data_IF_988374736256
#
_entry.id   IF_988374736256
#
_cell.length_a   1.000
_cell.length_b   1.000
_cell.length_c   1.000
_cell.angle_alpha   90.00
_cell.angle_beta   90.00
_cell.angle_gamma   90.00
#
_symmetry.space_group_name_H-M   'P 1'
#
loop_
_entity.id
_entity.type
_entity.pdbx_description
1 polymer ?
#
# COMPACT_ATOMS: atom_id res chain seq x y z
N UNK A 1 1.18 6.19 23.14
CA UNK A 1 0.86 4.88 22.14
C UNK A 1 -0.32 5.30 21.79
N UNK A 2 -1.09 5.57 20.30
CA UNK A 2 -2.27 5.64 20.37
C UNK A 2 -2.81 4.27 20.60
N UNK A 3 -4.25 3.67 20.50
CA UNK A 3 -5.00 2.69 20.78
C UNK A 3 -4.74 2.07 19.28
N UNK A 4 -4.75 0.74 19.48
CA UNK A 4 -5.17 -0.02 17.99
C UNK A 4 -6.55 0.43 16.98
N UNK A 5 -7.85 0.89 17.84
CA UNK A 5 -8.66 1.29 17.48
C UNK A 5 -8.56 3.06 16.20
N UNK A 6 -7.64 3.80 17.05
CA UNK A 6 -7.43 5.82 16.64
C UNK A 6 -6.59 4.73 15.22
N UNK A 7 -5.11 3.81 15.56
CA UNK A 7 -4.66 3.23 14.66
C UNK A 7 -5.54 2.82 13.17
N UNK A 8 -6.64 2.14 13.60
CA UNK A 8 -7.59 1.86 12.85
C UNK A 8 -8.33 2.58 11.92
N UNK A 9 -8.50 3.85 12.69
CA UNK A 9 -9.23 4.82 11.97
C UNK A 9 -8.47 5.34 11.42
N UNK A 10 -7.29 5.68 11.82
CA UNK A 10 -6.35 6.64 11.20
C UNK A 10 -5.52 5.94 9.60
N UNK A 11 -5.42 4.77 9.61
CA UNK A 11 -4.53 3.83 8.30
C UNK A 11 -5.59 4.59 7.36
N UNK A 12 -6.88 4.73 6.70
CA UNK A 12 -7.64 5.22 5.01
C UNK A 12 -6.65 5.85 5.03
N UNK A 13 -6.40 7.13 5.56
CA UNK A 13 -6.06 8.55 5.51
C UNK A 13 -4.68 8.51 5.60
N UNK A 14 -3.49 8.00 6.03
CA UNK A 14 -2.29 7.72 5.45
C UNK A 14 -1.99 6.63 4.33
N UNK A 15 -2.59 6.02 4.24
CA UNK A 15 -3.15 4.90 3.04
C UNK A 15 -3.04 6.05 1.75
N UNK A 16 -4.11 7.44 1.70
CA UNK A 16 -4.42 7.86 1.06
C UNK A 16 -3.22 9.17 0.60
N UNK A 17 -2.75 9.45 1.86
CA UNK A 17 -1.11 10.16 1.76
C UNK A 17 -0.43 10.06 1.20
N UNK A 18 0.08 8.41 1.43
CA UNK A 18 0.73 7.71 0.27
C UNK A 18 0.71 7.66 -0.93
N UNK A 19 -0.70 7.50 -1.28
CA UNK A 19 -0.99 7.14 -3.01
C UNK A 19 -0.48 9.00 -3.62
N UNK A 20 -1.14 9.70 -2.96
CA UNK A 20 -0.94 11.28 -3.35
C UNK A 20 0.71 10.95 -3.17
N UNK A 21 1.41 11.09 -2.36
CA UNK A 21 2.89 11.16 -2.39
C UNK A 21 3.55 10.81 -3.24
N UNK A 22 2.94 9.33 -3.68
CA UNK A 22 3.44 8.57 -5.30
C UNK A 22 3.02 8.95 -6.24
N UNK A 23 1.73 9.49 -6.91
CA UNK A 23 1.21 10.41 -7.25
C UNK A 23 1.50 11.53 -7.87
N UNK A 24 2.22 12.39 -6.86
CA UNK A 24 3.25 13.75 -7.14
C UNK A 24 4.60 13.33 -7.68
N UNK A 25 4.94 11.99 -8.44
CA UNK A 25 6.51 11.51 -8.83
C UNK A 25 5.91 11.16 -10.28
N UNK A 26 4.56 10.89 -10.58
CA UNK A 26 4.25 10.60 -12.14
C UNK A 26 3.81 8.83 -11.77
N UNK A 27 3.81 8.52 -13.19
CA UNK A 27 3.32 6.98 -13.47
C UNK A 27 4.72 6.15 -13.56
N UNK A 28 4.74 5.47 -13.78
CA UNK A 28 6.23 3.78 -13.99
C UNK A 28 7.05 4.21 -13.07
N UNK A 29 6.36 3.86 -11.63
CA UNK A 29 7.20 3.89 -10.92
C UNK A 29 7.60 2.66 -10.41
N UNK A 30 8.42 2.36 -9.36
CA UNK A 30 8.85 1.07 -9.13
C UNK A 30 8.11 0.95 -8.23
N UNK A 31 7.78 -0.19 -7.48
CA UNK A 31 7.15 -0.32 -6.27
C UNK A 31 7.78 -0.09 -5.23
N UNK A 32 7.14 0.44 -4.28
CA UNK A 32 7.69 1.11 -2.87
C UNK A 32 6.87 0.61 -1.73
N UNK A 33 7.23 0.68 -0.70
CA UNK A 33 6.65 0.33 0.53
C UNK A 33 7.26 1.07 1.84
N UNK A 34 6.18 1.41 2.02
CA UNK A 34 6.42 2.22 3.59
C UNK A 34 5.99 1.41 4.87
N UNK A 35 7.15 2.10 5.67
CA UNK A 35 6.45 1.72 7.22
C UNK A 35 5.83 2.81 7.81
N UNK A 36 5.06 2.30 8.81
CA UNK A 36 3.72 2.84 9.42
C UNK A 36 4.31 3.33 10.77
N UNK A 37 4.52 4.33 11.15
CA UNK A 37 5.25 4.78 12.29
C UNK A 37 3.96 5.23 13.30
N UNK A 38 3.83 5.55 14.89
CA UNK A 38 3.27 6.41 15.71
C UNK A 38 4.13 7.93 15.26
N UNK A 39 3.08 8.82 14.80
CA UNK A 39 3.96 10.07 15.29
C UNK A 39 4.55 10.48 16.46
N UNK A 40 3.62 10.50 16.87
CA UNK A 40 3.89 10.62 18.69
C UNK A 40 5.52 9.75 18.81
N UNK A 41 5.46 8.51 18.83
CA UNK A 41 7.01 7.89 18.88
C UNK A 41 8.08 8.26 18.06
N UNK A 42 7.71 8.82 17.08
CA UNK A 42 8.71 9.25 16.06
C UNK A 42 9.17 10.79 16.64
N UNK A 43 7.95 11.83 17.16
CA UNK A 43 8.11 13.14 18.18
C UNK A 43 9.42 12.25 18.85
N UNK A 44 9.15 11.67 20.14
CA UNK A 44 9.72 11.01 21.12
C UNK A 44 10.96 10.95 20.79
N UNK A 45 11.35 10.20 19.82
CA UNK A 45 12.42 9.76 19.40
C UNK A 45 13.86 11.00 18.43
N UNK A 46 12.65 12.23 17.60
CA UNK A 46 13.74 12.83 17.12
C UNK A 46 12.49 14.41 17.40
N UNK A 47 13.12 15.36 18.71
CA UNK A 47 11.79 16.22 18.95
C UNK A 47 11.91 17.48 18.57
N UNK A 48 12.76 17.74 17.60
CA UNK A 48 12.96 18.47 16.85
C UNK A 48 12.04 18.62 15.36
N UNK A 49 11.42 17.49 15.41
CA UNK A 49 10.47 17.44 14.26
C UNK A 49 9.14 17.55 14.92
N UNK A 50 8.99 17.61 16.33
CA UNK A 50 7.83 18.30 16.41
C UNK A 50 6.83 19.53 16.36
N UNK A 51 7.65 20.35 15.73
CA UNK A 51 6.92 21.81 14.87
C UNK A 51 6.37 21.01 13.50
N UNK A 52 6.52 19.71 12.78
CA UNK A 52 6.50 19.83 11.72
C UNK A 52 5.52 18.56 11.49
N UNK A 53 5.04 17.66 12.95
CA UNK A 53 3.93 17.13 12.39
C UNK A 53 2.92 17.40 13.94
N UNK A 54 1.62 16.77 12.89
CA UNK A 54 0.28 17.22 13.94
C UNK A 54 0.21 15.42 14.22
N UNK A 55 0.46 15.11 15.54
CA UNK A 55 -0.08 13.69 15.81
C UNK A 55 -1.16 14.06 16.25
N UNK A 56 -2.52 14.69 16.28
CA UNK A 56 -3.63 14.53 16.03
C UNK A 56 -4.16 14.70 14.60
N UNK A 57 -3.62 15.87 14.15
CA UNK A 57 -4.12 15.31 12.50
C UNK A 57 -4.07 14.09 11.72
N UNK A 58 -2.72 13.88 12.16
CA UNK A 58 -1.75 12.18 11.43
C UNK A 58 -1.35 11.98 12.35
N UNK A 59 -1.89 10.86 12.75
CA UNK A 59 -1.30 9.90 14.26
C UNK A 59 -0.57 9.15 13.73
N UNK A 60 -0.07 8.70 11.91
CA UNK A 60 0.45 7.53 11.59
C UNK A 60 1.13 8.30 10.71
N UNK A 61 2.46 8.27 10.58
CA UNK A 61 3.74 9.59 9.83
C UNK A 61 4.20 7.40 8.48
N UNK A 62 3.90 7.88 7.37
CA UNK A 62 4.42 7.28 6.36
C UNK A 62 6.01 6.99 6.06
N UNK A 63 7.06 6.00 6.39
CA UNK A 63 8.16 6.73 5.93
C UNK A 63 8.74 5.04 4.53
N UNK A 64 8.95 6.32 3.57
CA UNK A 64 9.38 5.29 2.59
C UNK A 64 10.82 4.29 2.83
N UNK A 65 10.62 3.39 2.75
CA UNK A 65 11.68 2.71 2.61
C UNK A 65 12.06 2.22 0.82
N UNK A 66 13.53 1.58 0.89
CA UNK A 66 13.72 1.09 0.21
C UNK A 66 12.73 0.30 -1.29
N UNK A 67 13.14 0.54 -2.80
CA UNK A 67 12.06 -0.02 -3.52
C UNK A 67 12.36 -1.55 -3.82
N UNK A 68 11.33 -2.26 -4.23
CA UNK A 68 10.83 -3.51 -4.25
C UNK A 68 11.34 -4.26 -5.52
N UNK A 69 12.00 -4.85 -5.18
CA UNK A 69 11.60 -6.03 -7.21
C UNK A 69 10.51 -6.18 -7.20
N UNK A 70 9.85 -5.92 -8.46
CA UNK A 70 8.33 -6.63 -8.90
C UNK A 70 8.03 -7.67 -9.16
N UNK A 71 9.33 -8.89 -9.85
CA UNK A 71 8.96 -9.82 -10.31
C UNK A 71 9.09 -10.83 -8.71
N UNK A 72 9.46 -10.62 -8.09
CA UNK A 72 10.01 -11.62 -6.41
C UNK A 72 9.15 -10.83 -4.98
N UNK A 73 8.26 -10.19 -6.06
CA UNK A 73 7.19 -9.32 -4.55
C UNK A 73 7.05 -10.37 -3.33
N UNK A 74 6.27 -11.43 -3.43
CA UNK A 74 6.24 -12.64 -2.26
C UNK A 74 7.63 -12.85 -1.78
N UNK A 75 8.61 -13.25 -2.60
CA UNK A 75 9.81 -13.19 -1.93
C UNK A 75 10.91 -12.25 -0.86
N UNK A 76 10.34 -11.03 -1.58
CA UNK A 76 10.94 -9.89 -1.00
C UNK A 76 10.20 -9.20 0.22
N UNK A 77 9.12 -9.32 0.41
CA UNK A 77 8.12 -9.07 1.54
C UNK A 77 8.33 -10.18 2.51
N UNK A 78 8.84 -11.67 2.13
CA UNK A 78 9.01 -12.49 3.20
C UNK A 78 10.15 -12.42 3.87
N UNK A 79 11.36 -11.48 3.40
CA UNK A 79 12.65 -10.78 3.70
C UNK A 79 12.62 -9.75 4.56
N UNK A 80 11.59 -9.39 5.05
CA UNK A 80 11.63 -8.34 5.49
C UNK A 80 11.16 -8.47 7.17
N UNK A 81 12.04 -7.75 8.11
CA UNK A 81 12.01 -7.34 9.35
C UNK A 81 11.73 -6.13 9.70
N UNK A 82 10.59 -5.99 10.32
CA UNK A 82 10.26 -4.64 11.01
C UNK A 82 10.15 -4.38 12.41
N UNK A 83 11.00 -3.34 12.43
CA UNK A 83 11.01 -3.34 13.95
C UNK A 83 9.99 -2.70 15.01
N UNK A 84 9.93 -3.00 16.05
CA UNK A 84 9.20 -2.90 17.01
C UNK A 84 8.58 -1.63 16.90
N UNK A 85 8.76 -0.31 16.35
CA UNK A 85 7.99 1.06 16.52
C UNK A 85 7.57 0.73 15.19
N UNK A 86 7.96 0.06 14.37
CA UNK A 86 6.99 0.07 12.71
C UNK A 86 5.53 -0.27 13.55
N UNK A 87 4.15 0.17 13.33
CA UNK A 87 3.12 -0.19 13.99
C UNK A 87 2.12 -0.70 12.83
N UNK A 88 2.66 -0.72 11.24
CA UNK A 88 1.82 -1.40 10.61
C UNK A 88 2.95 -0.62 9.17
N UNK A 89 2.57 -1.08 7.82
CA UNK A 89 3.24 -0.92 6.55
C UNK A 89 2.12 -0.72 5.44
N UNK A 90 3.08 0.27 4.22
CA UNK A 90 1.54 0.37 3.20
C UNK A 90 3.02 0.11 2.04
N UNK A 91 2.32 -0.59 0.91
CA UNK A 91 2.69 -1.45 -0.22
C UNK A 91 2.32 -0.30 -1.33
N UNK A 92 2.65 0.20 -2.42
CA UNK A 92 2.68 0.82 -3.84
C UNK A 92 2.88 0.21 -4.89
N UNK A 93 2.65 -0.21 -5.33
CA UNK A 93 2.62 -0.77 -7.18
C UNK A 93 1.44 -0.39 -8.05
N UNK A 94 2.19 -0.59 -9.66
CA UNK A 94 1.49 -0.02 -10.64
C UNK A 94 0.88 -2.01 -11.33
N UNK A 95 -0.37 -1.66 -11.00
CA UNK A 95 -0.95 -2.88 -11.47
C UNK A 95 -1.58 -3.03 -13.14
N UNK A 96 -2.09 -3.93 -14.17
CA UNK A 96 -2.74 -4.27 -14.95
C UNK A 96 -4.09 -4.45 -14.12
N UNK A 97 -4.88 -3.52 -14.51
CA UNK A 97 -6.46 -3.93 -14.84
C UNK A 97 -6.78 -4.30 -15.78
N UNK A 98 -8.29 -5.83 -15.56
CA UNK A 98 -8.66 -5.88 -17.08
C UNK A 98 -10.36 -6.00 -16.54
N UNK A 99 -11.40 -4.93 -17.98
CA UNK A 99 -12.33 -5.51 -17.76
C UNK A 99 -13.26 -6.47 -17.25
N UNK A 100 -14.44 -6.45 -16.73
CA UNK A 100 -14.86 -7.47 -15.84
C UNK A 100 -15.18 -9.08 -17.14
N UNK A 101 -15.28 -8.49 -18.15
CA UNK A 101 -15.71 -9.30 -18.98
C UNK A 101 -14.57 -10.26 -19.59
N UNK A 102 -13.32 -9.48 -19.14
CA UNK A 102 -11.96 -10.19 -19.85
C UNK A 102 -11.28 -10.97 -18.16
N UNK A 103 -11.85 -10.66 -17.27
CA UNK A 103 -11.29 -11.48 -16.14
C UNK A 103 -12.48 -12.70 -16.44
N UNK A 104 -13.60 -12.83 -16.67
CA UNK A 104 -14.22 -14.31 -16.98
C UNK A 104 -13.29 -15.36 -17.83
N UNK A 105 -12.27 -15.16 -18.57
CA UNK A 105 -11.55 -15.28 -19.73
C UNK A 105 -10.14 -15.58 -19.27
N UNK A 106 -9.90 -15.39 -17.75
CA UNK A 106 -8.50 -14.93 -17.33
C UNK A 106 -8.18 -16.99 -16.67
N UNK A 107 -7.10 -17.51 -16.92
CA UNK A 107 -6.79 -18.88 -16.75
C UNK A 107 -6.48 -18.61 -14.97
N UNK A 108 -6.41 -20.12 -14.39
CA UNK A 108 -6.68 -19.90 -13.28
C UNK A 108 -5.29 -20.26 -12.64
N UNK A 109 -4.37 -20.45 -13.27
CA UNK A 109 -2.89 -19.48 -13.09
C UNK A 109 -2.41 -18.28 -13.01
N UNK A 110 -1.78 -17.96 -12.35
CA UNK A 110 -1.29 -16.44 -11.86
C UNK A 110 -0.20 -16.11 -12.59
N UNK A 111 0.65 -16.93 -13.13
CA UNK A 111 1.50 -16.50 -14.79
C UNK A 111 0.72 -16.00 -16.09
N UNK A 112 -0.07 -17.25 -16.08
CA UNK A 112 -1.29 -16.83 -17.37
C UNK A 112 -1.97 -16.16 -17.35
N UNK A 113 -2.47 -15.65 -16.23
CA UNK A 113 -3.47 -14.31 -15.94
C UNK A 113 -2.93 -13.40 -16.30
N UNK A 114 -1.82 -12.99 -15.36
CA UNK A 114 -0.44 -11.70 -15.61
C UNK A 114 -0.40 -11.61 -17.03
N UNK A 115 0.01 -12.64 -17.84
CA UNK A 115 0.64 -12.68 -19.08
C UNK A 115 -0.44 -12.19 -19.80
N UNK A 116 -1.96 -12.82 -20.01
CA UNK A 116 -3.16 -12.56 -20.50
C UNK A 116 -3.76 -11.08 -20.22
N UNK A 117 -3.63 -10.78 -18.94
CA UNK A 117 -2.98 -9.20 -18.95
C UNK A 117 -2.84 -8.39 -19.73
N UNK A 118 -1.56 -8.71 -19.25
CA UNK A 118 -0.61 -7.81 -20.03
C UNK A 118 -0.81 -7.63 -21.82
N UNK A 119 -1.27 -9.11 -22.19
CA UNK A 119 -1.53 -8.83 -23.58
C UNK A 119 -3.14 -8.17 -24.01
N UNK A 120 -4.09 -8.00 -23.12
CA UNK A 120 -5.70 -7.39 -23.46
C UNK A 120 -5.07 -6.00 -24.10
N UNK A 121 -6.17 -5.85 -24.96
CA UNK A 121 -6.18 -4.46 -25.96
C UNK A 121 -7.09 -3.42 -24.82
N UNK A 122 -8.23 -3.65 -24.06
CA UNK A 122 -8.75 -3.06 -23.29
C UNK A 122 -8.20 -3.16 -21.98
N UNK A 123 -6.78 -3.60 -21.30
CA UNK A 123 -5.81 -3.18 -20.36
C UNK A 123 -5.72 -2.00 -19.49
N UNK A 124 -6.44 -1.72 -18.40
CA UNK A 124 -5.85 -0.72 -18.16
C UNK A 124 -5.23 -0.70 -16.60
N UNK A 125 -4.03 0.90 -16.96
CA UNK A 125 -2.98 0.81 -16.03
C UNK A 125 -3.78 1.01 -14.21
N UNK A 126 -3.19 0.74 -13.45
CA UNK A 126 -3.80 1.05 -12.06
C UNK A 126 -2.87 0.81 -11.19
N UNK A 127 -2.51 2.49 -9.99
CA UNK A 127 -1.62 2.15 -9.01
C UNK A 127 -2.38 1.62 -7.71
N UNK A 128 -2.29 0.87 -7.09
CA UNK A 128 -2.83 -0.05 -5.72
C UNK A 128 -1.71 0.32 -4.82
N UNK A 129 -2.46 0.89 -3.82
CA UNK A 129 -1.88 0.86 -2.37
C UNK A 129 -2.58 0.05 -1.24
N UNK A 130 -1.53 -0.56 -0.87
CA UNK A 130 -2.70 -1.68 0.22
C UNK A 130 -1.85 -1.72 1.94
N UNK A 131 -2.25 -1.05 2.26
CA UNK A 131 -1.56 -0.85 4.14
C UNK A 131 -2.44 -1.70 5.07
N UNK A 132 -1.62 -1.98 5.63
CA UNK A 132 -1.74 -3.24 7.35
C UNK A 132 -1.25 -2.83 8.50
N UNK A 133 -2.15 -2.75 9.86
CA UNK A 133 -1.56 -2.78 11.07
C UNK A 133 -0.82 -4.04 11.67
N UNK A 134 0.37 -3.76 12.03
CA UNK A 134 0.94 -5.42 12.70
C UNK A 134 0.13 -5.76 13.52
N UNK A 135 -0.50 -5.10 14.23
CA UNK A 135 -1.82 -6.13 15.12
C UNK A 135 -3.03 -6.40 14.91
N UNK A 136 -3.31 -6.29 13.23
CA UNK A 136 -4.09 -7.09 12.70
C UNK A 136 -6.02 -5.91 12.66
N UNK A 137 -5.95 -4.95 13.47
CA UNK A 137 -6.55 -3.82 13.77
C UNK A 137 -7.09 -3.18 12.58
N UNK A 138 -6.34 -3.32 11.55
CA UNK A 138 -6.99 -2.50 10.46
C UNK A 138 -6.24 -2.57 9.09
N UNK A 139 -7.23 -2.68 7.99
CA UNK A 139 -6.55 -2.91 6.36
C UNK A 139 -6.89 -1.62 5.63
N UNK A 140 -6.51 -1.28 4.70
CA UNK A 140 -7.19 -0.48 3.85
C UNK A 140 -6.45 -0.62 2.17
N UNK A 141 -6.84 -0.55 1.19
CA UNK A 141 -6.51 -0.51 0.15
C UNK A 141 -7.12 0.97 -0.97
N UNK A 142 -6.52 1.38 -1.15
CA UNK A 142 -6.46 2.36 -2.48
C UNK A 142 -5.78 2.38 -3.58
N UNK A 143 -6.81 2.55 -4.87
CA UNK A 143 -6.78 2.09 -6.20
C UNK A 143 -6.45 3.50 -6.73
N UNK A 144 -5.65 3.85 -7.53
CA UNK A 144 -6.25 5.18 -8.78
C UNK A 144 -6.09 3.99 -10.20
N UNK A 145 -6.96 4.01 -10.96
CA UNK A 145 -7.38 4.21 -12.35
C UNK A 145 -6.79 5.25 -13.11
N UNK A 146 -5.59 4.54 -14.08
CA UNK A 146 -4.96 5.50 -15.02
C UNK A 146 -5.96 5.74 -15.92
N UNK A 147 -6.47 7.01 -16.39
CA UNK A 147 -7.45 7.51 -17.70
C UNK A 147 -7.07 8.47 -18.06
N UNK A 148 -8.08 9.41 -18.69
CA UNK A 148 -8.18 10.70 -19.20
C UNK A 148 -8.36 11.57 -18.07
N UNK A 149 -9.21 11.52 -17.07
CA UNK A 149 -9.40 12.03 -15.97
C UNK A 149 -8.92 10.41 -14.88
N UNK A 150 -7.52 10.62 -13.96
CA UNK A 150 -7.50 9.84 -13.08
C UNK A 150 -8.86 9.32 -11.92
N UNK A 151 -9.28 8.47 -11.48
CA UNK A 151 -10.37 7.76 -10.61
C UNK A 151 -9.69 7.13 -9.51
N UNK A 152 -10.01 7.84 -8.58
CA UNK A 152 -9.88 7.02 -7.42
C UNK A 152 -10.40 6.49 -6.37
N UNK A 153 -10.02 4.94 -6.04
CA UNK A 153 -10.90 4.41 -5.06
C UNK A 153 -10.48 3.64 -3.78
N UNK A 154 -11.12 3.63 -2.86
CA UNK A 154 -10.96 2.71 -1.73
C UNK A 154 -11.89 1.86 -1.09
N UNK A 155 -11.63 0.91 -1.09
CA UNK A 155 -12.10 -0.32 -0.98
C UNK A 155 -10.95 -1.39 -0.44
N UNK A 156 -11.17 -1.69 0.98
CA UNK A 156 -10.25 -2.40 1.66
C UNK A 156 -10.22 -4.27 1.18
N UNK A 157 -11.40 -4.63 0.19
CA UNK A 157 -11.43 -6.08 -0.58
C UNK A 157 -10.93 -5.72 -2.07
N UNK A 158 -9.80 -4.84 -2.58
CA UNK A 158 -9.39 -4.87 -3.89
C UNK A 158 -8.04 -5.92 -3.91
N UNK A 159 -7.28 -6.09 -2.99
CA UNK A 159 -6.28 -6.93 -2.85
C UNK A 159 -5.98 -7.72 -1.72
N UNK A 160 -6.65 -8.86 -1.61
CA UNK A 160 -7.31 -9.37 -0.34
C UNK A 160 -5.49 -10.47 -0.43
N UNK A 161 -5.02 -11.33 -1.41
CA UNK A 161 -3.71 -11.83 -1.48
C UNK A 161 -2.73 -11.12 -1.13
N UNK A 162 -2.70 -9.39 -1.52
CA UNK A 162 -1.70 -8.41 -0.89
C UNK A 162 -1.29 -8.39 0.21
N UNK A 163 -2.69 -8.04 0.66
CA UNK A 163 -2.69 -7.85 2.59
C UNK A 163 -2.47 -9.05 2.98
N UNK A 164 -2.71 -10.09 2.52
CA UNK A 164 -2.38 -11.09 3.76
C UNK A 164 -0.88 -10.94 3.39
N UNK A 165 -0.16 -10.93 2.31
CA UNK A 165 1.26 -10.92 1.78
C UNK A 165 1.80 -9.87 2.90
N UNK A 166 1.32 -8.99 2.69
CA UNK A 166 1.85 -7.63 4.11
C UNK A 166 1.64 -8.22 5.30
N UNK A 167 0.92 -8.56 6.03
CA UNK A 167 0.28 -8.74 7.08
C UNK A 167 1.12 -10.14 7.85
N UNK A 168 1.62 -11.09 6.60
CA UNK A 168 2.69 -12.33 6.98
C UNK A 168 4.08 -11.23 7.37
N UNK A 169 4.44 -9.70 6.70
CA UNK A 169 5.99 -9.47 7.27
C UNK A 169 5.84 -9.21 8.84
N UNK A 170 4.85 -9.14 9.41
CA UNK A 170 4.52 -9.39 10.62
C UNK A 170 4.49 -10.36 11.84
N UNK A 171 4.74 -11.76 11.00
CA UNK A 171 4.69 -13.16 11.69
C UNK A 171 5.48 -13.19 12.19
#
# INVERSE_FOLDING_TARGET
MPSAEELGFALPVATREVEEFVASAGWDQPTQIFALVATETMIAAAPEMADQLDPVASPLTPLAQESLPAEDLGEALARIEWPEQVVGCALVQEIVVLPPEAEAALPEDEDGARKLAAEHPDRREARLVAAVLRDGGGQSCVMRLRGEEDEVFSDPSLAPNLIKALSATFA
#
